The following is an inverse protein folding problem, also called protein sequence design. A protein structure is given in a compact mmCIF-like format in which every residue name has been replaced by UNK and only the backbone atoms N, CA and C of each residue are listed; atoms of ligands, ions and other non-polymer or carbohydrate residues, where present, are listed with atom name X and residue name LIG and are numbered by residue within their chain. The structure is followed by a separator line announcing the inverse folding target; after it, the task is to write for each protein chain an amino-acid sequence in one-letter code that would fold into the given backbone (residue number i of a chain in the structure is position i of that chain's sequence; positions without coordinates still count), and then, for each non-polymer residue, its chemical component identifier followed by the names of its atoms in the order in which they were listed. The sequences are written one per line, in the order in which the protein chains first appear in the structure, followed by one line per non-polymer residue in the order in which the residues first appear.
data_IF_526885308108
#
_entry.id   IF_526885308108
#
_cell.length_a   1.000
_cell.length_b   1.000
_cell.length_c   1.000
_cell.angle_alpha   90.00
_cell.angle_beta   90.00
_cell.angle_gamma   90.00
#
_symmetry.space_group_name_H-M   'P 1'
#
loop_
_entity.id
_entity.type
_entity.pdbx_description
1 polymer ?
#
# COMPACT_ATOMS: atom_id res chain seq x y z
N UNK A 1 -7.95 -1.23 1.11
CA UNK A 1 -6.35 -1.29 1.48
C UNK A 1 -5.28 -1.11 -0.24
N UNK A 2 -4.65 -0.31 -0.21
CA UNK A 2 -3.53 -0.46 -1.51
C UNK A 2 -2.20 -1.10 -1.67
N UNK A 3 -1.77 -1.76 -2.44
CA UNK A 3 -0.12 -2.38 -2.87
C UNK A 3 0.42 -1.13 -3.54
N UNK A 4 1.23 -0.56 -3.39
CA UNK A 4 2.16 0.06 -4.48
C UNK A 4 3.81 -0.66 -4.48
N UNK A 5 3.95 -0.45 -5.94
CA UNK A 5 5.36 -1.25 -6.77
C UNK A 5 6.11 -0.02 -7.13
N UNK A 6 6.87 -0.11 -7.01
CA UNK A 6 8.09 1.16 -6.99
C UNK A 6 9.16 0.61 -8.17
N UNK A 7 8.96 1.06 -9.67
CA UNK A 7 11.01 0.92 -10.32
C UNK A 7 11.48 2.22 -10.51
N UNK A 8 12.22 2.40 -10.64
CA UNK A 8 12.97 3.71 -11.32
C UNK A 8 13.70 2.90 -12.68
N UNK A 9 13.77 4.10 -13.38
CA UNK A 9 13.78 4.08 -14.65
C UNK A 9 15.63 4.23 -14.78
N UNK A 10 16.03 2.53 -14.57
CA UNK A 10 17.56 1.96 -14.40
C UNK A 10 18.39 2.75 -16.28
N UNK A 11 17.77 3.22 -17.20
CA UNK A 11 18.34 3.50 -18.31
C UNK A 11 18.61 4.63 -18.30
N UNK A 12 18.14 6.02 -17.58
CA UNK A 12 18.48 7.29 -17.10
C UNK A 12 19.24 7.61 -15.50
N UNK A 13 19.14 6.11 -14.75
CA UNK A 13 19.33 6.73 -13.32
C UNK A 13 20.19 5.21 -12.59
N UNK A 14 21.32 5.67 -12.19
CA UNK A 14 22.42 4.59 -11.44
C UNK A 14 21.24 3.69 -10.13
N UNK A 15 20.30 4.41 -9.52
CA UNK A 15 19.59 3.89 -8.14
C UNK A 15 18.40 4.74 -8.20
N UNK A 16 17.65 3.81 -7.64
CA UNK A 16 16.21 4.55 -6.64
C UNK A 16 16.29 6.05 -6.19
N UNK A 17 17.72 5.81 -5.66
CA UNK A 17 17.58 7.24 -4.64
C UNK A 17 17.94 8.59 -5.18
N UNK A 18 18.94 8.54 -6.57
CA UNK A 18 19.24 9.47 -7.81
C UNK A 18 17.56 9.64 -8.35
N UNK A 19 17.08 8.85 -9.25
CA UNK A 19 16.05 8.73 -9.87
C UNK A 19 14.61 8.99 -9.12
N UNK A 20 14.98 9.39 -8.17
CA UNK A 20 13.22 9.83 -7.32
C UNK A 20 12.79 11.24 -6.94
N UNK A 21 14.12 11.74 -7.49
CA UNK A 21 14.15 13.65 -7.53
C UNK A 21 13.75 14.14 -8.80
N UNK A 22 13.70 13.19 -9.88
CA UNK A 22 14.36 13.66 -11.43
C UNK A 22 12.91 13.10 -12.15
N UNK A 23 13.19 14.38 -13.21
CA UNK A 23 11.91 13.88 -14.41
C UNK A 23 12.12 12.27 -14.86
N UNK A 24 10.84 11.80 -15.16
CA UNK A 24 10.65 10.64 -15.65
C UNK A 24 11.68 9.48 -14.33
N UNK A 25 11.78 9.87 -13.70
CA UNK A 25 12.78 8.99 -12.89
C UNK A 25 11.91 7.30 -12.14
N UNK A 26 10.44 7.56 -11.57
CA UNK A 26 10.23 6.74 -11.07
C UNK A 26 8.72 6.58 -11.94
N UNK A 27 8.44 4.86 -11.89
CA UNK A 27 7.22 5.12 -12.08
C UNK A 27 6.86 3.56 -10.79
N UNK A 28 5.60 3.67 -10.57
CA UNK A 28 4.30 3.17 -9.86
C UNK A 28 3.27 2.57 -10.04
N UNK A 29 2.93 1.10 -10.17
CA UNK A 29 1.77 0.59 -10.20
C UNK A 29 1.42 0.50 -8.97
N UNK A 30 -0.06 1.05 -8.75
CA UNK A 30 -1.15 1.04 -7.39
C UNK A 30 -1.44 -0.39 -8.06
N UNK A 31 -2.28 -1.33 -6.87
CA UNK A 31 -2.94 -2.43 -7.24
C UNK A 31 -4.01 -1.89 -5.69
N UNK A 32 -5.12 -2.05 -6.06
CA UNK A 32 -6.40 -1.87 -5.17
C UNK A 32 -6.34 -3.57 -4.32
N UNK A 33 -6.51 -3.80 -3.07
CA UNK A 33 -7.13 -4.99 -2.20
C UNK A 33 -8.54 -4.50 -1.48
N UNK A 34 -8.69 -5.30 -1.91
CA UNK A 34 -10.53 -5.49 -1.39
C UNK A 34 -10.49 -7.17 -0.19
N UNK A 35 -11.88 -6.61 0.34
CA UNK A 35 -12.04 -7.99 1.08
C UNK A 35 -12.77 -8.74 0.09
N UNK A 36 -12.31 -10.18 0.65
CA UNK A 36 -13.25 -11.25 -0.13
C UNK A 36 -12.61 -12.71 0.44
N UNK A 37 -13.39 -13.72 0.11
CA UNK A 37 -13.39 -15.02 0.87
C UNK A 37 -12.14 -15.63 0.67
N UNK A 38 -10.98 -15.20 -0.18
CA UNK A 38 -9.86 -15.82 -0.42
C UNK A 38 -8.90 -15.06 -0.82
N UNK A 39 -7.89 -15.38 0.27
CA UNK A 39 -6.65 -14.70 0.06
C UNK A 39 -6.04 -14.89 -0.92
N UNK A 40 -5.43 -13.71 -2.18
CA UNK A 40 -4.03 -13.96 -3.40
C UNK A 40 -2.79 -14.70 -2.77
N UNK A 41 -2.28 -15.35 -3.49
CA UNK A 41 -1.52 -16.31 -2.71
C UNK A 41 -0.05 -15.51 -2.54
N UNK A 42 0.46 -14.82 -3.28
CA UNK A 42 1.45 -13.69 -2.99
C UNK A 42 1.19 -12.73 -1.87
N UNK A 43 0.07 -12.11 -1.97
CA UNK A 43 -0.66 -11.44 -0.62
C UNK A 43 -0.91 -12.46 0.22
N UNK A 44 -0.78 -13.28 0.70
CA UNK A 44 -0.71 -14.15 1.65
C UNK A 44 0.48 -14.06 2.04
N UNK A 45 1.58 -14.61 1.58
CA UNK A 45 2.73 -14.41 1.69
C UNK A 45 3.22 -13.02 2.54
N UNK A 46 2.88 -12.09 2.20
CA UNK A 46 3.10 -10.58 2.96
C UNK A 46 2.54 -10.64 4.00
N UNK A 47 0.67 -11.01 4.02
CA UNK A 47 0.06 -11.06 5.51
C UNK A 47 1.03 -11.85 6.56
N UNK A 48 1.14 -12.93 6.33
CA UNK A 48 2.14 -13.89 7.18
C UNK A 48 3.47 -13.70 7.75
N UNK A 49 4.21 -12.82 6.73
CA UNK A 49 5.39 -12.28 7.12
C UNK A 49 5.48 -11.47 8.45
N UNK A 50 4.72 -10.57 8.04
CA UNK A 50 3.86 -9.75 8.72
C UNK A 50 3.89 -9.82 10.68
N UNK A 51 3.73 -10.85 11.26
CA UNK A 51 3.56 -11.74 12.18
C UNK A 51 5.23 -11.61 12.94
N UNK A 52 6.48 -11.84 12.06
CA UNK A 52 7.42 -11.70 12.27
C UNK A 52 8.47 -10.30 12.24
N UNK A 53 7.70 -9.27 12.01
CA UNK A 53 8.36 -7.97 11.84
C UNK A 53 6.97 -6.78 12.82
N UNK A 54 6.74 -7.29 13.50
CA UNK A 54 5.71 -6.37 14.75
C UNK A 54 6.56 -5.07 15.74
N UNK A 55 7.41 -5.14 15.16
CA UNK A 55 8.01 -3.46 15.93
C UNK A 55 9.55 -2.71 14.40
N UNK A 56 9.05 -1.63 14.49
CA UNK A 56 9.82 -1.07 13.89
C UNK A 56 11.27 -1.34 13.93
N UNK A 57 11.90 -1.50 12.43
CA UNK A 57 13.10 -1.81 11.92
C UNK A 57 13.64 -3.39 12.11
N UNK A 58 12.76 -4.22 12.57
CA UNK A 58 12.68 -5.78 11.86
C UNK A 58 12.25 -6.12 10.41
N UNK A 59 13.03 -7.18 9.75
CA UNK A 59 13.39 -7.91 8.91
C UNK A 59 13.23 -9.29 8.44
N UNK A 60 12.16 -9.70 7.80
CA UNK A 60 12.29 -11.04 7.61
C UNK A 60 12.39 -11.38 6.01
N UNK A 61 12.96 -12.38 5.41
CA UNK A 61 13.35 -12.62 4.34
C UNK A 61 12.24 -13.85 4.19
N UNK A 62 11.50 -13.19 2.57
CA UNK A 62 10.18 -13.98 2.24
C UNK A 62 10.86 -14.85 0.92
N UNK A 63 10.82 -16.68 1.16
CA UNK A 63 11.43 -17.02 0.23
C UNK A 63 10.55 -17.34 -0.98
N UNK A 64 11.02 -17.51 -2.18
CA UNK A 64 9.98 -17.58 -3.11
C UNK A 64 8.89 -16.73 -3.85
N UNK A 65 9.08 -14.93 -3.19
CA UNK A 65 8.08 -14.19 -3.37
C UNK A 65 7.74 -13.99 -5.23
N UNK A 66 6.97 -13.27 -6.02
CA UNK A 66 6.76 -13.13 -6.95
C UNK A 66 6.37 -11.90 -7.63
N UNK A 67 7.19 -10.69 -7.28
CA UNK A 67 6.04 -9.81 -7.45
C UNK A 67 5.04 -9.74 -8.39
N UNK A 68 4.87 -10.25 -9.94
CA UNK A 68 4.35 -10.04 -10.60
C UNK A 68 2.34 -11.00 -10.50
N UNK A 69 2.24 -11.50 -9.71
CA UNK A 69 1.80 -12.57 -8.64
C UNK A 69 0.34 -12.04 -8.18
N UNK A 70 0.70 -10.58 -7.93
CA UNK A 70 0.21 -9.52 -7.23
C UNK A 70 -0.48 -9.00 -8.34
N UNK A 71 -0.31 -8.83 -9.52
CA UNK A 71 -0.90 -7.83 -10.49
C UNK A 71 -2.49 -8.64 -10.56
N UNK A 72 -3.53 -7.77 -10.67
CA UNK A 72 -4.52 -8.20 -10.98
C UNK A 72 -4.84 -9.13 -12.48
N UNK A 73 -5.87 -9.91 -12.37
CA UNK A 73 -6.06 -10.56 -13.64
C UNK A 73 -6.88 -9.18 -14.75
N UNK A 74 -6.24 -8.07 -14.55
CA UNK A 74 -7.29 -7.75 -15.51
C UNK A 74 -5.88 -6.99 -16.69
N UNK A 75 -5.78 -6.60 -18.16
CA UNK A 75 -5.19 -4.97 -18.78
C UNK A 75 -5.21 -3.77 -18.41
N UNK A 76 -6.86 -3.94 -18.12
CA UNK A 76 -7.41 -2.20 -17.28
C UNK A 76 -6.71 -1.74 -16.40
N UNK A 77 -6.48 0.21 -17.06
CA UNK A 77 -5.51 0.35 -16.07
C UNK A 77 -6.24 2.00 -16.53
N UNK A 78 -5.71 2.66 -15.52
CA UNK A 78 -5.81 4.41 -15.63
C UNK A 78 -4.39 4.77 -15.25
N UNK A 79 -3.41 5.60 -16.25
CA UNK A 79 -1.83 6.39 -15.67
C UNK A 79 -2.57 7.39 -15.97
N UNK A 80 -1.42 8.75 -14.92
CA UNK A 80 -1.26 9.64 -14.90
C UNK A 80 0.25 10.15 -13.95
N UNK A 81 1.02 11.63 -14.21
CA UNK A 81 1.73 11.97 -13.98
C UNK A 81 1.41 12.28 -12.32
N UNK A 82 2.14 12.30 -11.31
CA UNK A 82 2.21 12.57 -9.88
C UNK A 82 3.40 12.47 -9.11
N UNK A 83 3.45 12.28 -7.56
CA UNK A 83 3.98 11.87 -7.04
C UNK A 83 3.99 11.41 -6.18
N UNK A 84 4.99 11.00 -5.49
CA UNK A 84 5.53 10.01 -4.22
C UNK A 84 4.38 10.27 -2.94
N UNK A 85 3.62 9.52 -2.02
CA UNK A 85 2.96 9.23 -1.58
C UNK A 85 3.34 9.07 0.01
N UNK A 86 4.83 9.34 0.37
CA UNK A 86 5.86 9.59 1.59
C UNK A 86 6.72 10.89 1.59
N UNK A 87 6.92 10.71 2.58
CA UNK A 87 8.00 11.90 2.39
C UNK A 87 8.79 12.28 1.53
N UNK A 88 9.25 13.73 0.72
CA UNK A 88 9.82 13.87 -0.44
C UNK A 88 8.82 14.13 -1.49
N UNK A 89 7.57 13.90 -1.25
CA UNK A 89 6.81 14.28 -2.17
C UNK A 89 7.03 14.51 -3.87
N UNK A 90 8.64 14.34 -4.16
CA UNK A 90 8.49 14.65 -5.35
C UNK A 90 7.82 14.31 -6.54
N UNK A 91 7.41 15.03 -7.63
CA UNK A 91 6.52 14.97 -8.56
C UNK A 91 7.40 14.49 -9.96
N UNK A 92 8.26 13.11 -9.90
CA UNK A 92 8.33 12.34 -10.82
C UNK A 92 7.86 11.24 -11.28
N UNK A 93 6.66 10.69 -10.58
CA UNK A 93 6.19 9.45 -10.53
C UNK A 93 5.32 9.00 -11.75
N UNK A 94 5.65 8.46 -12.75
CA UNK A 94 4.49 8.05 -13.68
C UNK A 94 3.70 6.43 -13.06
N UNK A 95 2.89 6.86 -13.01
CA UNK A 95 1.44 5.99 -11.83
C UNK A 95 0.73 4.95 -13.02
N UNK A 96 0.40 3.62 -12.55
CA UNK A 96 -0.32 2.70 -13.51
C UNK A 96 -1.02 2.04 -12.18
N UNK A 97 -2.87 2.79 -12.19
CA UNK A 97 -3.47 1.63 -11.32
C UNK A 97 -4.71 1.13 -12.15
N UNK A 98 -4.27 -0.07 -11.89
CA UNK A 98 -5.13 -1.50 -12.16
C UNK A 98 -6.23 -1.17 -11.98
N UNK A 99 -7.39 -2.00 -13.31
CA UNK A 99 -9.16 -1.50 -12.55
C UNK A 99 -9.38 -2.77 -12.06
N UNK A 100 -9.00 -3.33 -11.58
CA UNK A 100 -9.70 -4.40 -10.60
C UNK A 100 -8.89 -4.30 -9.82
N UNK A 101 -9.25 -5.10 -8.06
CA UNK A 101 -8.72 -5.15 -7.18
C UNK A 101 -7.64 -6.56 -7.21
N UNK A 102 -7.16 -6.87 -6.20
CA UNK A 102 -6.96 -8.57 -5.45
C UNK A 102 -7.49 -8.54 -4.44
N UNK A 103 -7.84 -9.99 -4.10
CA UNK A 103 -8.52 -10.68 -2.92
C UNK A 103 -7.45 -10.35 -1.48
N UNK A 104 -8.04 -10.04 -0.13
CA UNK A 104 -7.91 -10.46 1.03
C UNK A 104 -9.00 -11.05 2.03
N UNK A 105 -8.55 -11.78 2.56
CA UNK A 105 -9.71 -12.14 3.54
C UNK A 105 -9.37 -11.45 5.04
N UNK A 106 -10.34 -10.63 5.93
CA UNK A 106 -10.41 -10.39 7.08
C UNK A 106 -9.79 -10.27 7.82
N UNK A 107 -9.30 -11.85 8.16
CA UNK A 107 -8.25 -13.03 9.00
C UNK A 107 -7.08 -12.30 8.47
N UNK A 108 -6.45 -12.60 7.36
CA UNK A 108 -5.08 -12.46 6.70
C UNK A 108 -4.93 -10.53 6.98
N UNK A 109 -5.83 -9.89 6.92
CA UNK A 109 -5.58 -8.57 6.88
C UNK A 109 -5.43 -8.15 8.21
N UNK A 110 -6.23 -9.04 9.54
CA UNK A 110 -5.65 -8.44 10.47
C UNK A 110 -4.32 -8.53 11.09
N UNK A 111 -3.83 -9.16 10.49
CA UNK A 111 -2.29 -9.61 10.83
C UNK A 111 -1.17 -8.06 10.59
N UNK A 112 -2.22 -7.54 9.76
CA UNK A 112 -1.11 -5.90 10.16
C UNK A 112 -1.47 -5.29 10.64
N UNK A 113 -2.89 -5.36 11.48
CA UNK A 113 -3.43 -4.72 12.41
C UNK A 113 -2.58 -4.54 13.73
N UNK A 114 -1.99 -5.50 13.75
CA UNK A 114 -0.71 -5.53 14.80
C UNK A 114 0.70 -5.09 14.65
N UNK A 115 1.00 -4.48 13.55
CA UNK A 115 2.24 -3.70 13.49
C UNK A 115 1.99 -2.49 14.48
N UNK A 116 3.81 -2.53 14.78
CA UNK A 116 3.82 -1.25 15.76
C UNK A 116 4.79 -0.24 15.00
N UNK A 117 4.72 1.15 15.01
CA UNK A 117 5.61 2.40 15.07
C UNK A 117 6.36 1.85 15.76
N UNK A 118 6.44 2.12 17.09
CA UNK A 118 7.42 1.65 18.06
C UNK A 118 8.58 1.06 17.93
N UNK A 119 9.64 0.94 18.58
CA UNK A 119 11.09 0.01 18.10
C UNK A 119 10.91 -0.98 19.60
N UNK A 120 11.45 -2.64 19.38
CA UNK A 120 11.34 -3.24 20.52
C UNK A 120 11.97 -2.85 21.66
N UNK A 121 11.27 -3.00 22.44
CA UNK A 121 11.59 -2.58 23.73
C UNK A 121 13.06 -3.62 24.46
N UNK A 122 14.22 -2.92 24.64
CA UNK A 122 15.79 -3.77 24.93
C UNK A 122 15.47 -3.71 26.51
N UNK A 123 15.71 -4.80 26.87
CA UNK A 123 15.87 -5.19 28.16
C UNK A 123 16.36 -4.50 29.06
N UNK A 124 17.51 -3.48 28.72
CA UNK A 124 17.95 -1.93 28.97
C UNK A 124 16.79 -1.12 30.01
N UNK A 125 16.08 -1.02 29.24
CA UNK A 125 15.04 -0.06 29.27
C UNK A 125 13.78 -0.63 30.37
N UNK A 126 13.52 -2.15 30.02
CA UNK A 126 12.66 -2.58 31.36
C UNK A 126 13.42 -2.58 32.96
N UNK A 127 14.57 -2.70 32.55
CA UNK A 127 15.25 -2.46 33.78
C UNK A 127 15.74 -1.13 34.56
N UNK A 128 15.69 -0.20 33.80
CA UNK A 128 15.80 1.07 33.80
C UNK A 128 14.30 1.57 35.03
N UNK A 129 13.09 1.24 33.73
CA UNK A 129 12.05 1.40 34.48
C UNK A 129 11.50 0.72 35.75
N UNK A 130 12.41 -0.43 36.35
CA UNK A 130 12.30 -1.08 37.47
C UNK A 130 12.57 -0.66 38.68
N UNK A 131 14.18 0.42 38.41
CA UNK A 131 14.96 0.84 39.43
C UNK A 131 14.32 2.38 39.89
N UNK A 132 13.85 2.91 38.75
CA UNK A 132 13.11 4.39 39.12
C UNK A 132 11.75 4.03 39.45
N UNK A 133 11.37 3.69 40.42
CA UNK A 133 9.97 3.98 41.30
C UNK A 133 9.99 4.87 41.87
N UNK A 134 9.50 6.21 41.43
CA UNK A 134 9.29 7.33 42.02
C UNK A 134 7.89 7.78 41.73
N UNK A 135 6.91 7.68 42.57
CA UNK A 135 5.90 8.06 42.08
C UNK A 135 5.37 9.43 41.62
N UNK A 136 5.45 9.40 40.28
CA UNK A 136 5.40 10.17 38.90
C UNK A 136 4.46 9.94 38.19
N UNK A 137 3.16 9.70 38.19
CA UNK A 137 2.20 9.57 37.28
C UNK A 137 2.01 9.96 36.14
N UNK A 138 2.82 10.83 35.63
CA UNK A 138 2.85 11.64 34.50
C UNK A 138 4.08 10.81 33.25
N UNK A 139 4.84 10.12 34.00
CA UNK A 139 6.23 9.23 32.78
C UNK A 139 5.07 7.51 32.28
N UNK A 140 4.54 7.83 32.63
CA UNK A 140 3.55 6.55 32.25
C UNK A 140 3.89 6.33 30.68
N UNK A 141 4.61 5.71 29.93
CA UNK A 141 5.29 4.80 28.58
C UNK A 141 4.02 5.02 27.96
N UNK A 142 3.43 5.78 26.93
CA UNK A 142 2.66 6.00 25.92
C UNK A 142 2.43 4.31 25.51
N UNK A 143 1.33 3.88 25.44
CA UNK A 143 0.71 2.60 24.73
C UNK A 143 1.23 2.91 23.60
N UNK A 144 2.20 1.03 23.16
CA UNK A 144 2.79 1.43 21.83
C UNK A 144 1.63 1.64 20.56
N UNK A 145 2.26 2.42 19.72
CA UNK A 145 1.20 2.86 18.89
C UNK A 145 1.30 2.30 17.68
N UNK A 146 0.21 1.56 17.37
CA UNK A 146 -0.06 0.64 16.37
C UNK A 146 0.02 1.57 14.97
N UNK A 147 0.97 1.30 13.89
CA UNK A 147 0.69 1.02 12.00
C UNK A 147 -0.50 1.40 11.80
N UNK A 148 -1.51 2.53 12.06
CA UNK A 148 -2.61 2.33 11.31
C UNK A 148 -2.84 3.28 10.84
N UNK A 149 -3.65 3.85 9.68
CA UNK A 149 -3.76 5.02 9.26
C UNK A 149 -3.13 5.45 8.24
N UNK A 150 -1.81 4.52 7.60
CA UNK A 150 -0.68 5.29 6.84
C UNK A 150 -0.99 5.31 5.39
N UNK A 151 -1.81 5.94 5.36
CA UNK A 151 -2.08 6.66 3.75
C UNK A 151 -2.41 8.20 3.38
N UNK A 152 -1.75 8.55 2.51
CA UNK A 152 -1.94 9.85 2.60
C UNK A 152 -3.03 10.36 1.59
N UNK A 153 -4.43 11.43 2.07
CA UNK A 153 -5.20 12.19 1.72
C UNK A 153 -5.62 12.04 0.17
N UNK A 154 -6.45 12.25 -0.28
CA UNK A 154 -6.82 12.50 -1.67
C UNK A 154 -6.48 13.88 -1.97
N UNK A 155 -5.75 14.58 -3.27
CA UNK A 155 -5.24 15.62 -3.46
C UNK A 155 -5.82 16.27 -5.08
N UNK A 156 -6.40 16.86 -4.89
CA UNK A 156 -6.70 17.51 -6.34
C UNK A 156 -6.16 17.37 -7.82
N UNK A 157 -6.56 16.95 -8.44
CA UNK A 157 -6.20 16.12 -10.07
C UNK A 157 -5.90 17.51 -10.44
N UNK A 158 -5.71 19.06 -10.20
CA UNK A 158 -5.12 20.22 -11.01
C UNK A 158 -5.27 20.08 -12.72
N UNK A 159 -5.84 19.34 -13.21
CA UNK A 159 -5.99 20.13 -14.59
C UNK A 159 -5.77 18.66 -15.03
N UNK A 160 -4.64 17.86 -14.52
CA UNK A 160 -3.87 16.67 -15.21
C UNK A 160 -4.61 15.46 -16.00
N UNK A 161 -3.81 15.13 -17.02
CA UNK A 161 -4.45 14.41 -18.17
C UNK A 161 -4.70 12.78 -17.43
N UNK A 162 -5.34 12.63 -17.40
CA UNK A 162 -5.49 10.86 -17.06
C UNK A 162 -5.85 10.11 -18.22
N UNK A 163 -4.75 8.92 -18.92
CA UNK A 163 -5.21 8.08 -19.66
C UNK A 163 -5.42 6.64 -18.96
N UNK A 164 -5.97 6.30 -19.97
CA UNK A 164 -6.40 4.83 -19.75
C UNK A 164 -6.90 4.19 -20.82
N UNK A 165 -6.66 2.97 -21.10
CA UNK A 165 -6.96 2.01 -22.18
C UNK A 165 -8.13 1.21 -21.66
N UNK A 166 -9.27 1.81 -20.61
CA UNK A 166 -10.41 1.33 -20.90
C UNK A 166 -11.64 2.08 -22.45
N UNK A 167 -12.16 1.73 -22.59
CA UNK A 167 -13.27 1.82 -23.57
C UNK A 167 -14.28 2.29 -22.56
N UNK A 168 -14.30 3.52 -22.39
CA UNK A 168 -15.35 4.00 -21.70
C UNK A 168 -16.37 4.02 -21.62
N UNK A 169 -16.55 4.18 -23.55
CA UNK A 169 -18.13 4.34 -24.48
C UNK A 169 -18.98 3.16 -24.33
N UNK A 170 -17.83 2.16 -24.58
CA UNK A 170 -18.98 0.68 -24.71
C UNK A 170 -19.78 0.46 -22.84
N UNK A 171 -18.74 0.84 -21.60
CA UNK A 171 -19.35 0.46 -20.33
C UNK A 171 -20.25 1.55 -20.22
N UNK A 172 -20.43 2.92 -20.95
CA UNK A 172 -21.76 3.52 -20.66
C UNK A 172 -23.03 2.76 -21.22
N UNK A 173 -22.92 2.50 -22.35
CA UNK A 173 -23.97 1.74 -23.60
C UNK A 173 -24.49 0.36 -22.29
N UNK A 174 -23.36 0.12 -22.13
CA UNK A 174 -23.62 -1.12 -21.54
C UNK A 174 -24.79 -1.12 -20.26
N UNK A 175 -24.24 -0.41 -19.17
CA UNK A 175 -25.00 0.51 -18.37
C UNK A 175 -26.59 0.70 -18.30
N UNK A 176 -26.43 1.46 -19.62
CA UNK A 176 -27.42 2.34 -19.95
C UNK A 176 -28.51 0.84 -20.40
N UNK A 177 -27.96 -0.28 -21.18
CA UNK A 177 -29.32 -1.50 -21.40
C UNK A 177 -29.25 -2.26 -20.43
N UNK A 178 -28.72 -1.88 -19.00
CA UNK A 178 -29.14 -2.77 -18.24
C UNK A 178 -30.17 -2.47 -17.35
N UNK A 179 -30.41 -0.65 -17.40
CA UNK A 179 -31.25 0.21 -16.59
C UNK A 179 -32.44 0.00 -17.51
N UNK A 180 -32.40 0.05 -18.98
CA UNK A 180 -33.61 -0.25 -20.07
C UNK A 180 -34.11 -1.83 -19.62
N UNK A 181 -33.19 -2.59 -19.26
CA UNK A 181 -34.00 -4.45 -18.96
C UNK A 181 -34.46 -4.34 -17.31
N UNK A 182 -34.62 -3.48 -16.47
CA UNK A 182 -35.46 -3.46 -15.42
C UNK A 182 -34.92 -5.03 -14.69
N UNK A 183 -33.55 -4.99 -14.47
CA UNK A 183 -33.13 -6.30 -13.40
C UNK A 183 -32.85 -5.40 -12.66
N UNK A 184 -33.89 -5.80 -11.29
CA UNK A 184 -33.23 -5.72 -9.83
C UNK A 184 -32.49 -6.72 -9.78
N UNK A 185 -31.77 -7.21 -9.52
CA UNK A 185 -30.63 -8.23 -8.54
C UNK A 185 -29.90 -6.86 -7.71
N UNK A 186 -29.91 -7.69 -6.28
CA UNK A 186 -29.24 -6.96 -4.82
C UNK A 186 -27.52 -6.80 -5.40
#
# INVERSE_FOLDING_TARGET
MKIQLLAYNSDLYENFTQAQSQPRGLLAVGIIVDIGDRTSVELKRLAKAAINIKYRNQVVQIKHFQPSALLPHTDYYITYEGSLTFPGCFETVNWVIYNSPIYITAEDLNLWSELLQSEKPTEINTNLKKKNQVDDSSLLSSPPITLSSNFRPLKAQNGRILRTNINIKLKVIYLMNQNRRGSKVW
#
